data_IF_298832908911
#
_entry.id   IF_298832908911
#
_cell.length_a   1.000
_cell.length_b   1.000
_cell.length_c   1.000
_cell.angle_alpha   90.00
_cell.angle_beta   90.00
_cell.angle_gamma   90.00
#
_symmetry.space_group_name_H-M   'P 1'
#
loop_
_entity.id
_entity.type
_entity.pdbx_description
1 polymer ?
#
# COMPACT_ATOMS: atom_id res chain seq x y z
N UNK A 1 15.63 -0.70 -37.15
CA UNK A 1 15.78 -1.40 -36.07
C UNK A 1 15.35 -0.33 -34.85
N UNK A 2 14.30 -0.57 -34.40
CA UNK A 2 13.84 0.79 -33.37
C UNK A 2 14.20 0.25 -32.19
N UNK A 3 14.46 0.87 -31.25
CA UNK A 3 15.14 1.48 -29.77
C UNK A 3 14.38 0.43 -28.97
N UNK A 4 14.48 -0.65 -28.16
CA UNK A 4 13.92 -1.25 -26.96
C UNK A 4 14.20 -0.99 -25.85
N UNK A 5 15.51 0.74 -26.10
CA UNK A 5 15.68 0.82 -24.45
C UNK A 5 15.05 1.49 -23.36
N UNK A 6 14.25 2.36 -23.91
CA UNK A 6 13.48 3.26 -23.30
C UNK A 6 11.95 2.83 -22.33
N UNK A 7 11.45 1.58 -23.39
CA UNK A 7 10.74 0.78 -22.65
C UNK A 7 11.14 -0.07 -21.34
N UNK A 8 12.36 -0.70 -20.96
CA UNK A 8 13.04 -1.33 -19.97
C UNK A 8 13.24 -0.16 -18.92
N UNK A 9 13.69 1.01 -19.05
CA UNK A 9 13.86 1.84 -17.52
C UNK A 9 12.70 2.81 -17.33
N UNK A 10 11.64 2.63 -17.86
CA UNK A 10 9.99 2.96 -17.78
C UNK A 10 9.39 1.98 -17.03
N UNK A 11 9.67 0.63 -17.34
CA UNK A 11 8.88 -0.17 -17.24
C UNK A 11 9.76 -0.26 -15.36
N UNK A 12 11.12 -0.26 -15.48
CA UNK A 12 11.84 -0.78 -13.82
C UNK A 12 11.35 0.16 -13.17
N UNK A 13 11.29 1.98 -13.41
CA UNK A 13 10.80 2.73 -12.79
C UNK A 13 9.54 2.59 -12.07
N UNK A 14 8.44 2.26 -13.11
CA UNK A 14 7.00 1.94 -12.74
C UNK A 14 7.04 0.85 -11.61
N UNK A 15 7.95 -0.12 -11.64
CA UNK A 15 7.53 -1.35 -11.00
C UNK A 15 8.35 -0.69 -9.68
N UNK A 16 9.35 0.61 -9.50
CA UNK A 16 9.61 0.63 -8.38
C UNK A 16 8.59 1.63 -7.53
N UNK A 17 8.05 2.74 -8.47
CA UNK A 17 7.22 3.41 -7.65
C UNK A 17 5.83 2.20 -7.22
N UNK A 18 5.20 1.82 -7.99
CA UNK A 18 4.27 0.81 -7.68
C UNK A 18 4.91 0.06 -6.28
N UNK A 19 5.84 -0.60 -6.12
CA UNK A 19 6.58 -1.09 -5.01
C UNK A 19 6.19 -0.32 -3.61
N UNK A 20 6.90 1.06 -4.23
CA UNK A 20 6.88 1.98 -2.66
C UNK A 20 5.34 2.58 -2.71
N UNK A 21 4.60 2.51 -3.68
CA UNK A 21 3.23 2.81 -3.29
C UNK A 21 2.19 2.16 -2.26
N UNK A 22 2.70 0.18 -2.88
CA UNK A 22 1.88 -0.21 -1.71
C UNK A 22 3.03 -0.61 -0.52
N UNK A 23 4.37 -0.14 -0.17
CA UNK A 23 4.83 -0.54 0.76
C UNK A 23 4.14 0.67 1.95
N UNK A 24 4.29 2.10 1.17
CA UNK A 24 3.03 2.50 1.97
C UNK A 24 1.75 2.51 2.51
N UNK A 25 0.86 1.98 1.27
CA UNK A 25 -0.81 1.32 1.74
C UNK A 25 -0.31 0.42 2.81
N UNK A 26 0.99 -0.64 2.72
CA UNK A 26 0.70 -1.38 3.87
C UNK A 26 1.48 -1.03 5.12
N UNK A 27 1.98 0.44 5.28
CA UNK A 27 2.30 1.01 6.99
C UNK A 27 0.74 1.60 6.85
N UNK A 28 0.04 2.86 6.24
CA UNK A 28 -0.76 3.18 6.64
C UNK A 28 -1.82 2.35 6.84
N UNK A 29 -2.20 1.59 6.47
CA UNK A 29 -3.04 0.07 6.62
C UNK A 29 -2.92 -0.38 8.34
N UNK A 30 -1.64 -0.02 8.14
CA UNK A 30 -1.13 -1.00 9.61
C UNK A 30 -1.70 -0.07 10.73
N UNK A 31 -1.19 1.22 10.45
CA UNK A 31 -1.84 2.09 11.52
C UNK A 31 -2.92 2.29 12.04
N UNK A 32 -4.23 2.60 10.69
CA UNK A 32 -5.63 2.50 10.76
C UNK A 32 -5.84 1.32 11.77
N UNK A 33 -5.55 0.07 11.45
CA UNK A 33 -5.58 -0.66 12.25
C UNK A 33 -5.18 -1.17 13.61
N UNK A 34 -4.84 0.06 14.30
CA UNK A 34 -4.41 0.52 16.11
C UNK A 34 -4.93 1.23 16.02
N UNK A 35 -5.99 1.79 15.57
CA UNK A 35 -7.13 3.07 15.70
C UNK A 35 -8.05 1.76 16.04
N UNK A 36 -9.27 2.46 17.04
CA UNK A 36 -10.42 1.83 17.48
C UNK A 36 -11.64 2.15 16.44
N UNK A 37 -12.34 1.10 16.15
CA UNK A 37 -13.72 0.49 15.33
C UNK A 37 -14.63 2.12 15.80
N UNK A 38 -14.93 2.86 16.59
CA UNK A 38 -15.20 4.39 16.29
C UNK A 38 -14.75 5.15 15.39
N UNK A 39 -13.39 5.28 16.13
CA UNK A 39 -12.36 6.50 15.37
C UNK A 39 -12.61 6.06 13.58
N UNK A 40 -11.93 4.45 13.16
CA UNK A 40 -12.03 4.15 12.08
C UNK A 40 -13.60 4.36 11.11
N UNK A 41 -14.81 3.87 11.84
CA UNK A 41 -16.33 4.37 11.54
C UNK A 41 -15.97 5.64 11.12
N UNK A 42 -15.84 6.59 12.58
CA UNK A 42 -15.84 8.20 11.76
C UNK A 42 -15.60 8.72 10.59
N UNK A 43 -14.25 7.95 10.16
CA UNK A 43 -13.13 8.13 9.04
C UNK A 43 -13.56 7.26 8.06
N UNK A 44 -15.03 6.29 8.13
CA UNK A 44 -15.59 5.80 7.03
C UNK A 44 -14.59 4.83 6.28
N UNK A 45 -13.47 4.05 7.55
CA UNK A 45 -13.22 2.77 6.96
C UNK A 45 -14.18 1.80 7.86
N UNK A 46 -13.58 0.27 7.21
CA UNK A 46 -14.15 -0.96 7.99
C UNK A 46 -13.07 -1.76 8.37
N UNK A 47 -12.80 -1.83 9.59
CA UNK A 47 -11.99 -2.83 10.20
C UNK A 47 -12.15 -4.39 9.36
N UNK A 48 -13.23 -4.87 8.81
CA UNK A 48 -12.72 -5.91 8.62
C UNK A 48 -12.15 -5.89 7.01
N UNK A 49 -12.85 -4.64 5.92
CA UNK A 49 -12.14 -4.45 4.79
C UNK A 49 -10.39 -3.96 4.58
N UNK A 50 -10.04 -3.51 6.03
CA UNK A 50 -8.67 -2.99 6.55
C UNK A 50 -7.62 -4.53 6.62
N UNK A 51 -8.38 -5.35 7.11
CA UNK A 51 -7.40 -6.33 7.17
C UNK A 51 -7.26 -7.84 6.43
N UNK A 52 -8.17 -7.56 5.43
CA UNK A 52 -8.09 -8.37 4.10
C UNK A 52 -7.05 -7.56 3.11
N UNK A 53 -6.37 -6.36 3.55
CA UNK A 53 -5.57 -5.63 2.84
C UNK A 53 -4.35 -5.62 3.03
N UNK A 54 -2.94 -5.54 2.47
CA UNK A 54 -1.67 -6.19 2.74
C UNK A 54 -1.40 -4.89 3.94
N UNK A 55 -0.92 -5.63 5.16
CA UNK A 55 -0.92 -4.26 6.16
C UNK A 55 0.58 -4.97 6.29
N UNK A 56 1.69 -3.85 7.26
CA UNK A 56 2.76 -4.41 7.92
C UNK A 56 2.37 -4.60 9.38
N UNK A 57 1.88 -6.13 9.68
CA UNK A 57 1.76 -6.33 11.29
C UNK A 57 3.20 -5.98 12.11
N UNK A 58 3.04 -5.40 12.68
CA UNK A 58 4.48 -4.98 13.66
C UNK A 58 3.41 -6.18 14.50
N UNK A 59 4.79 -7.09 15.06
CA UNK A 59 4.47 -8.38 15.92
C UNK A 59 5.44 -7.47 16.94
N UNK A 60 5.25 -6.84 17.96
CA UNK A 60 5.80 -6.51 19.54
C UNK A 60 4.88 -7.66 20.16
#
# INVERSE_FOLDING_TARGET
MATKRTGFFRNAYNAVIAARARQANSYVNGALLMLDDETLRAHGYDRAELRKQPHISSYI
#
